data_IF_476264346601
#
_entry.id   IF_476264346601
#
_cell.length_a   1.000
_cell.length_b   1.000
_cell.length_c   1.000
_cell.angle_alpha   90.00
_cell.angle_beta   90.00
_cell.angle_gamma   90.00
#
_symmetry.space_group_name_H-M   'P 1'
#
loop_
_entity.id
_entity.type
_entity.pdbx_description
1 polymer ?
#
# COMPACT_ATOMS: atom_id res chain seq x y z
N UNK A 1 19.94 -14.21 -13.65
CA UNK A 1 19.44 -14.71 -14.80
C UNK A 1 17.81 -14.73 -14.68
N UNK A 2 17.13 -13.53 -13.85
CA UNK A 2 15.43 -13.22 -14.08
C UNK A 2 14.88 -13.29 -15.19
N UNK A 3 15.85 -12.27 -16.07
CA UNK A 3 14.94 -11.76 -16.84
C UNK A 3 15.63 -12.20 -18.41
N UNK A 4 16.15 -13.40 -18.75
CA UNK A 4 17.11 -13.63 -19.49
C UNK A 4 16.24 -13.40 -21.19
N UNK A 5 15.06 -12.95 -21.63
CA UNK A 5 14.37 -12.74 -22.58
C UNK A 5 14.33 -11.58 -22.99
N UNK A 6 14.28 -10.35 -21.68
CA UNK A 6 14.04 -8.94 -21.84
C UNK A 6 15.87 -8.33 -21.79
N UNK A 7 16.83 -9.47 -21.69
CA UNK A 7 18.20 -9.33 -21.71
C UNK A 7 18.73 -9.54 -23.26
N UNK A 8 18.11 -10.39 -23.86
CA UNK A 8 18.57 -10.98 -25.05
C UNK A 8 17.93 -9.98 -26.38
N UNK A 9 16.44 -9.88 -26.05
CA UNK A 9 15.89 -8.67 -26.96
C UNK A 9 16.14 -7.06 -26.76
N UNK A 10 17.28 -6.67 -25.77
CA UNK A 10 17.56 -5.72 -25.05
C UNK A 10 16.21 -4.70 -24.68
N UNK A 11 15.04 -5.51 -24.45
CA UNK A 11 13.37 -4.43 -23.87
C UNK A 11 14.33 -3.91 -22.95
N UNK A 12 13.61 -2.46 -23.12
CA UNK A 12 13.80 -1.84 -21.77
C UNK A 12 14.93 -1.09 -21.84
N UNK A 13 15.73 -1.62 -22.73
CA UNK A 13 17.50 -0.81 -22.27
C UNK A 13 17.50 0.40 -23.08
N UNK A 14 18.17 1.47 -22.76
CA UNK A 14 17.65 3.02 -22.89
C UNK A 14 19.31 2.65 -23.66
N UNK A 15 20.30 2.15 -23.16
CA UNK A 15 21.48 2.08 -24.09
C UNK A 15 21.82 0.53 -24.74
N UNK A 16 21.43 0.40 -25.34
CA UNK A 16 21.25 -1.12 -26.30
C UNK A 16 23.13 -1.04 -26.77
N UNK A 17 23.73 -0.75 -26.55
CA UNK A 17 25.19 -0.74 -26.83
C UNK A 17 25.98 -1.60 -25.14
N UNK A 18 25.23 -1.05 -23.93
CA UNK A 18 25.52 -1.83 -22.63
C UNK A 18 24.67 -2.76 -22.03
N UNK A 19 25.70 -4.18 -21.92
CA UNK A 19 25.60 -4.99 -21.78
C UNK A 19 24.57 -5.03 -20.18
N UNK A 20 23.66 -5.77 -19.77
CA UNK A 20 23.38 -6.95 -18.23
C UNK A 20 22.79 -5.49 -17.56
N UNK A 21 22.90 -5.81 -16.47
CA UNK A 21 21.71 -5.30 -15.53
C UNK A 21 21.86 -3.76 -16.14
N UNK A 22 23.27 -2.53 -16.29
CA UNK A 22 23.51 -1.32 -16.10
C UNK A 22 22.09 -1.20 -17.36
N UNK A 23 22.44 -1.26 -18.63
CA UNK A 23 21.70 -1.11 -19.67
C UNK A 23 20.18 -1.33 -19.35
N UNK A 24 19.81 -2.42 -19.09
CA UNK A 24 18.27 -2.92 -18.73
C UNK A 24 17.61 -2.35 -17.55
N UNK A 25 18.35 -1.74 -16.42
CA UNK A 25 17.17 -1.75 -15.24
C UNK A 25 18.19 -0.29 -14.86
N UNK A 26 18.82 0.51 -15.37
CA UNK A 26 18.75 2.16 -15.04
C UNK A 26 17.62 2.60 -14.70
N UNK A 27 16.60 3.10 -15.41
CA UNK A 27 15.46 3.43 -15.36
C UNK A 27 14.29 2.40 -14.84
N UNK A 28 14.49 0.80 -14.26
CA UNK A 28 13.47 0.44 -13.83
C UNK A 28 13.48 1.17 -12.40
N UNK A 29 12.63 0.93 -11.97
CA UNK A 29 11.92 0.95 -10.55
C UNK A 29 12.21 -0.06 -9.19
N UNK A 30 12.96 0.39 -8.56
CA UNK A 30 12.79 -1.06 -7.06
C UNK A 30 12.31 -0.57 -6.52
N UNK A 31 10.75 -1.08 -6.10
CA UNK A 31 9.65 -0.64 -5.13
C UNK A 31 9.92 -1.81 -4.17
N UNK A 32 10.09 -1.16 -3.11
CA UNK A 32 9.89 -1.52 -1.46
C UNK A 32 8.42 -1.77 -0.88
N UNK A 33 7.98 -2.53 -0.89
CA UNK A 33 6.57 -2.64 -0.88
C UNK A 33 5.87 -2.96 0.73
N UNK A 34 4.95 -2.67 1.50
CA UNK A 34 4.59 -2.91 2.63
C UNK A 34 3.25 -3.44 2.79
N UNK A 35 2.77 -4.25 3.46
CA UNK A 35 1.38 -5.00 4.11
C UNK A 35 1.13 -5.00 5.76
N UNK A 36 0.55 -5.51 6.36
CA UNK A 36 0.31 -5.24 7.68
C UNK A 36 0.43 -4.10 8.68
N UNK A 37 0.37 -3.01 8.13
CA UNK A 37 0.55 -1.64 8.86
C UNK A 37 -0.41 -1.80 9.82
N UNK A 38 -1.47 -1.84 9.83
CA UNK A 38 -2.74 -2.11 10.88
C UNK A 38 -1.94 -2.86 11.97
N UNK A 39 -2.07 -4.27 11.82
CA UNK A 39 -1.33 -5.44 12.84
C UNK A 39 0.16 -5.01 13.59
N UNK A 40 1.27 -4.48 12.33
CA UNK A 40 2.03 -3.98 13.23
C UNK A 40 2.08 -2.83 14.64
N UNK A 41 1.00 -1.52 13.92
CA UNK A 41 0.92 -0.72 14.95
C UNK A 41 0.13 -1.52 16.22
N UNK A 42 -1.05 -2.36 15.56
CA UNK A 42 -1.60 -3.02 17.16
C UNK A 42 -0.59 -3.50 17.55
N UNK A 43 0.65 -4.52 17.20
CA UNK A 43 1.56 -5.11 18.39
C UNK A 43 2.60 -4.23 19.19
N UNK A 44 2.55 -2.82 18.38
CA UNK A 44 3.74 -2.12 18.85
C UNK A 44 2.99 -1.04 20.23
N UNK A 45 1.58 -0.90 20.08
CA UNK A 45 1.32 0.07 20.69
C UNK A 45 -0.37 -0.38 21.43
N UNK A 46 -0.71 -1.92 21.16
CA UNK A 46 -1.95 -2.25 21.47
C UNK A 46 -3.22 -1.83 21.48
N UNK A 47 -3.03 -1.19 20.04
CA UNK A 47 -4.45 -0.32 19.79
C UNK A 47 -4.42 -0.24 18.33
N UNK A 48 -5.77 -0.75 17.55
CA UNK A 48 -6.00 0.15 16.36
C UNK A 48 -5.66 2.13 15.85
N UNK A 49 -5.11 2.17 15.05
CA UNK A 49 -4.77 3.15 14.87
C UNK A 49 -5.85 3.52 14.34
N UNK A 50 -6.66 3.65 13.28
CA UNK A 50 -8.18 4.24 13.34
C UNK A 50 -8.82 4.47 14.24
N UNK A 51 -8.71 4.25 15.49
CA UNK A 51 -9.11 4.45 17.04
C UNK A 51 -8.76 5.00 18.27
N UNK A 52 -7.09 5.20 17.63
CA UNK A 52 -6.40 5.59 18.66
C UNK A 52 -5.81 7.05 18.01
N UNK A 53 -5.19 8.11 18.29
CA UNK A 53 -4.83 9.26 17.99
C UNK A 53 -3.18 8.84 18.08
N UNK A 54 -3.04 8.24 19.28
CA UNK A 54 -1.08 7.98 19.12
C UNK A 54 -1.08 6.90 18.50
N UNK A 55 -1.56 5.51 18.56
CA UNK A 55 -1.55 4.97 17.72
C UNK A 55 -1.14 5.07 15.76
N UNK A 56 -2.22 6.01 15.78
CA UNK A 56 -2.63 7.08 14.00
C UNK A 56 -1.19 7.69 14.10
N UNK A 57 -0.67 8.55 15.01
CA UNK A 57 0.75 8.99 14.78
C UNK A 57 1.61 8.21 14.65
N UNK A 58 1.88 7.24 15.31
CA UNK A 58 2.87 5.58 15.33
C UNK A 58 3.09 5.35 13.88
N UNK A 59 1.81 4.70 13.36
CA UNK A 59 1.42 4.41 12.22
C UNK A 59 1.88 5.22 10.95
N UNK A 60 1.80 7.25 11.26
CA UNK A 60 2.31 8.06 9.90
C UNK A 60 3.88 8.22 10.20
N UNK A 61 4.58 8.56 11.72
CA UNK A 61 5.82 8.08 11.82
C UNK A 61 6.28 7.23 10.95
N UNK A 62 6.10 5.59 11.24
CA UNK A 62 6.53 4.78 10.84
C UNK A 62 6.97 4.20 9.05
N UNK A 63 5.67 4.70 8.66
CA UNK A 63 5.29 4.99 7.17
C UNK A 63 6.30 6.09 6.61
N UNK A 64 6.62 7.36 7.10
CA UNK A 64 7.39 8.27 7.21
C UNK A 64 8.40 7.70 7.37
N UNK A 65 9.24 7.05 8.31
CA UNK A 65 10.50 6.60 8.22
C UNK A 65 11.06 5.47 6.81
N UNK A 66 9.82 5.00 6.51
CA UNK A 66 10.04 3.74 5.71
C UNK A 66 10.53 4.47 4.30
N UNK A 67 9.61 5.88 4.06
CA UNK A 67 9.92 6.85 2.94
C UNK A 67 11.29 7.00 2.92
N UNK A 68 11.79 7.79 4.26
CA UNK A 68 12.96 8.53 4.57
C UNK A 68 13.77 7.72 4.09
N UNK A 69 14.18 5.95 4.68
CA UNK A 69 14.88 5.23 4.50
C UNK A 69 15.36 4.77 3.12
N UNK A 70 13.70 4.64 2.12
CA UNK A 70 13.85 4.29 0.72
C UNK A 70 14.58 5.31 -0.06
N UNK A 71 14.45 7.07 -0.07
CA UNK A 71 14.88 7.89 -0.26
C UNK A 71 16.50 8.00 0.29
N UNK A 72 16.44 7.37 0.74
CA UNK A 72 18.17 7.28 1.52
C UNK A 72 19.00 6.23 0.47
N UNK A 73 18.39 4.97 0.22
CA UNK A 73 18.81 3.72 -0.41
C UNK A 73 18.91 4.67 -2.50
N UNK A 74 18.12 5.48 -2.54
CA UNK A 74 18.02 6.06 -3.87
C UNK A 74 19.19 6.97 -3.94
N UNK A 75 19.89 7.71 -2.83
CA UNK A 75 21.01 8.75 -3.05
C UNK A 75 21.48 7.41 -3.08
N UNK A 76 21.82 6.68 -2.10
CA UNK A 76 23.69 6.20 -2.03
C UNK A 76 23.63 4.95 -2.93
N UNK A 77 22.40 4.68 -3.87
CA UNK A 77 22.71 3.86 -4.96
C UNK A 77 22.39 3.89 -6.13
N UNK A 78 22.10 5.50 -6.70
CA UNK A 78 21.78 6.47 -7.44
C UNK A 78 20.73 5.18 -8.20
N UNK A 79 19.91 4.83 -7.72
CA UNK A 79 19.07 3.87 -8.30
C UNK A 79 17.56 4.72 -8.29
N UNK A 80 16.38 4.11 -9.21
CA UNK A 80 15.18 4.98 -8.66
C UNK A 80 14.44 3.43 -7.60
N UNK A 81 14.74 3.83 -6.29
CA UNK A 81 14.46 3.19 -5.34
C UNK A 81 12.89 3.59 -5.27
N UNK A 82 11.84 2.84 -4.59
CA UNK A 82 10.45 4.04 -4.29
C UNK A 82 9.78 3.02 -3.19
N UNK A 83 9.16 3.79 -2.48
CA UNK A 83 8.07 3.06 -1.35
C UNK A 83 6.63 3.07 -1.82
N UNK A 84 5.90 1.09 -1.96
CA UNK A 84 4.93 1.17 -2.74
C UNK A 84 3.96 0.52 -1.82
N UNK A 85 2.75 0.87 -1.70
CA UNK A 85 1.94 0.73 -0.91
C UNK A 85 0.65 -0.31 -1.53
N UNK A 86 1.46 -1.75 -1.25
CA UNK A 86 1.30 -2.86 -1.85
C UNK A 86 -0.16 -3.47 -1.55
N UNK A 87 -0.83 -3.61 -2.77
CA UNK A 87 -1.87 -4.37 -2.51
C UNK A 87 -2.09 -6.14 -2.76
N UNK A 88 -1.29 -6.34 -1.66
CA UNK A 88 -0.67 -7.94 -1.92
C UNK A 88 -1.69 -8.99 -1.15
N UNK A 89 -2.93 -9.08 -2.18
CA UNK A 89 -4.17 -10.28 -2.06
C UNK A 89 -3.71 -11.65 -1.55
N UNK A 90 -3.57 -11.87 -2.62
CA UNK A 90 -2.37 -13.48 -1.93
C UNK A 90 -0.88 -13.33 -0.53
N UNK A 91 -0.84 -12.54 -0.80
CA UNK A 91 0.45 -12.84 -0.14
C UNK A 91 -0.18 -12.14 1.40
N UNK A 92 -1.12 -11.14 1.63
CA UNK A 92 -1.29 -11.16 3.08
C UNK A 92 -1.78 -12.36 3.51
N UNK A 93 -2.70 -13.28 2.99
CA UNK A 93 -3.43 -14.21 3.91
C UNK A 93 -1.98 -15.40 4.19
N UNK A 94 -0.90 -15.44 2.22
CA UNK A 94 0.18 -16.47 2.63
C UNK A 94 1.29 -16.17 4.05
N UNK A 95 1.53 -14.83 4.15
CA UNK A 95 2.29 -14.30 5.63
C UNK A 95 1.66 -14.90 6.75
N UNK A 96 0.07 -14.72 7.09
CA UNK A 96 -0.39 -14.92 7.86
C UNK A 96 -0.33 -17.06 8.02
N UNK A 97 -0.62 -17.39 7.34
CA UNK A 97 -0.15 -18.70 7.39
C UNK A 97 1.30 -19.32 7.59
N UNK A 98 2.54 -18.52 7.25
CA UNK A 98 3.70 -18.72 7.10
C UNK A 98 3.59 -18.37 8.90
N UNK A 99 3.00 -17.24 9.95
CA UNK A 99 3.90 -16.69 10.50
C UNK A 99 3.12 -17.60 11.54
N UNK A 100 1.56 -18.63 11.61
CA UNK A 100 0.95 -19.05 12.54
C UNK A 100 1.87 -20.32 12.85
N UNK A 101 3.06 -21.00 11.87
CA UNK A 101 3.97 -22.04 12.49
C UNK A 101 4.79 -21.56 12.90
N UNK A 102 5.13 -20.58 13.46
CA UNK A 102 6.00 -19.70 14.31
C UNK A 102 5.90 -18.69 15.48
N UNK A 103 4.48 -18.21 15.61
CA UNK A 103 3.80 -17.01 16.57
C UNK A 103 2.83 -17.62 16.89
N UNK A 104 2.59 -17.68 18.11
CA UNK A 104 0.77 -17.82 18.35
C UNK A 104 0.46 -15.92 19.37
N UNK A 105 -0.47 -15.55 18.34
CA UNK A 105 -0.97 -14.50 18.20
C UNK A 105 -2.72 -14.18 18.18
N UNK A 106 -3.12 -13.42 18.99
CA UNK A 106 -4.74 -13.47 18.51
C UNK A 106 -4.88 -12.51 17.31
N UNK A 107 -3.74 -11.82 16.47
CA UNK A 107 -4.09 -11.23 15.23
C UNK A 107 -3.95 -11.93 13.87
N UNK A 108 -3.31 -13.26 14.30
CA UNK A 108 -3.37 -14.07 12.95
C UNK A 108 -4.89 -14.64 13.17
N UNK A 109 -5.22 -14.77 13.71
CA UNK A 109 -6.86 -15.13 13.83
C UNK A 109 -7.43 -14.86 12.64
N UNK A 110 -7.56 -13.40 12.33
CA UNK A 110 -8.03 -13.04 10.66
C UNK A 110 -8.04 -13.45 9.77
N UNK A 111 -6.41 -14.45 9.49
CA UNK A 111 -6.45 -14.84 8.28
C UNK A 111 -5.46 -14.35 7.14
N UNK A 112 -5.58 -13.10 7.26
CA UNK A 112 -4.86 -11.89 6.48
C UNK A 112 -4.40 -10.85 7.00
N UNK A 113 -3.20 -10.56 6.69
CA UNK A 113 -2.88 -8.72 7.12
C UNK A 113 -3.75 -8.01 6.57
N UNK A 114 -3.99 -6.91 6.83
CA UNK A 114 -4.54 -5.71 5.82
C UNK A 114 -3.64 -5.56 5.15
N UNK A 115 -3.99 -4.86 3.56
CA UNK A 115 -2.71 -4.25 2.72
C UNK A 115 -2.40 -3.14 3.21
N UNK A 116 -1.07 -3.20 2.97
CA UNK A 116 -0.70 -1.54 3.14
C UNK A 116 -0.96 -0.85 4.96
N UNK A 117 -1.41 0.11 4.07
CA UNK A 117 -1.78 1.24 5.22
C UNK A 117 -3.64 1.32 5.52
N UNK A 118 -4.17 0.59 4.82
CA UNK A 118 -5.77 -0.06 4.41
C UNK A 118 -6.26 0.38 6.10
N UNK A 119 -7.34 0.92 6.23
CA UNK A 119 -8.07 0.87 7.61
C UNK A 119 -8.40 -0.74 7.48
N UNK A 120 -8.90 -1.33 7.92
CA UNK A 120 -9.52 -2.80 8.16
C UNK A 120 -11.13 -2.67 7.73
N UNK A 121 -11.71 -3.38 6.52
CA UNK A 121 -12.99 -3.73 6.56
C UNK A 121 -14.00 -3.78 7.18
N UNK A 122 -13.86 -4.15 8.44
CA UNK A 122 -14.50 -4.31 9.48
C UNK A 122 -14.04 -3.50 10.43
N UNK A 123 -13.58 -2.61 10.06
CA UNK A 123 -13.56 -1.66 11.26
C UNK A 123 -14.96 -0.50 12.10
N UNK A 124 -15.69 -0.61 11.15
CA UNK A 124 -17.48 -0.10 11.23
C UNK A 124 -16.85 1.42 10.78
N UNK A 125 -16.22 1.53 9.82
CA UNK A 125 -16.36 3.23 9.89
C UNK A 125 -16.61 3.60 8.34
N UNK A 126 -17.64 4.97 8.06
CA UNK A 126 -18.30 5.27 6.86
C UNK A 126 -16.49 5.33 5.77
N UNK A 127 -17.32 5.53 4.46
CA UNK A 127 -16.19 5.80 3.63
C UNK A 127 -15.92 6.83 4.00
N UNK A 128 -16.23 8.06 4.02
CA UNK A 128 -15.39 9.53 4.01
C UNK A 128 -14.45 9.40 5.48
N UNK A 129 -14.48 8.97 6.45
CA UNK A 129 -14.14 8.51 7.69
C UNK A 129 -12.16 7.65 7.42
N UNK A 130 -12.79 6.85 6.64
CA UNK A 130 -11.90 5.85 5.83
C UNK A 130 -10.55 6.71 5.55
N UNK A 131 -11.58 7.34 4.30
CA UNK A 131 -10.83 8.12 3.49
C UNK A 131 -9.72 9.34 3.86
N UNK A 132 -10.39 9.90 5.03
CA UNK A 132 -9.77 10.64 5.70
C UNK A 132 -8.10 10.14 6.53
N UNK A 133 -8.49 8.87 6.98
CA UNK A 133 -7.47 8.40 7.57
C UNK A 133 -6.47 7.95 6.35
N UNK A 134 -6.70 7.24 5.37
CA UNK A 134 -6.16 6.81 4.87
C UNK A 134 -5.02 7.59 3.86
N UNK A 135 -5.74 9.09 3.52
CA UNK A 135 -5.44 9.87 2.37
C UNK A 135 -3.70 10.56 2.83
N UNK A 136 -4.03 10.87 4.18
CA UNK A 136 -2.12 11.01 4.74
C UNK A 136 -0.65 9.98 4.14
N UNK A 137 -1.27 8.91 4.32
CA UNK A 137 -0.17 8.15 3.74
C UNK A 137 -0.07 8.11 2.60
N UNK A 138 -0.48 8.67 1.37
CA UNK A 138 -0.70 8.60 -0.11
C UNK A 138 0.70 9.23 -0.21
N UNK A 139 0.77 10.40 0.45
CA UNK A 139 1.80 11.15 0.15
C UNK A 139 3.10 10.40 0.43
N UNK A 140 3.59 9.45 1.37
CA UNK A 140 4.90 8.85 1.69
C UNK A 140 4.71 7.35 0.61
N UNK A 141 3.83 7.44 -0.46
CA UNK A 141 4.02 5.86 -0.92
C UNK A 141 4.64 6.14 -2.38
N UNK A 142 5.45 7.16 -2.45
CA UNK A 142 6.02 6.97 -3.80
C UNK A 142 6.27 6.63 -5.34
N UNK A 143 5.76 5.24 -5.24
CA UNK A 143 5.58 3.80 -5.73
C UNK A 143 4.70 3.43 -6.21
N UNK A 144 3.48 4.41 -5.69
CA UNK A 144 1.70 3.64 -6.18
C UNK A 144 1.00 3.74 -4.36
N UNK A 145 0.30 4.07 -4.46
CA UNK A 145 -0.62 3.61 -3.48
C UNK A 145 -2.21 3.91 -4.24
N UNK A 146 -3.49 3.13 -3.56
CA UNK A 146 -4.52 3.34 -3.85
C UNK A 146 -5.25 3.03 -2.46
N UNK A 147 -6.52 3.52 -2.20
CA UNK A 147 -7.52 2.96 -1.16
C UNK A 147 -8.93 2.87 -2.15
N UNK A 148 -9.23 1.82 -1.69
CA UNK A 148 -10.67 0.97 -1.68
C UNK A 148 -12.09 1.82 -0.45
N UNK A 149 -12.96 2.03 -1.79
CA UNK A 149 -14.11 2.10 -0.52
C UNK A 149 -15.62 1.32 -1.07
N UNK A 150 -15.59 0.24 -0.01
CA UNK A 150 -16.71 -1.25 -0.03
C UNK A 150 -18.22 -0.43 -0.13
N UNK A 151 -18.81 -0.27 -1.10
CA UNK A 151 -20.40 0.09 -1.18
C UNK A 151 -20.71 -1.19 -0.67
N UNK A 152 -22.19 -0.77 -0.89
CA UNK A 152 -23.24 -2.19 -0.51
C UNK A 152 -23.73 -2.32 -1.72
N UNK A 153 -24.37 -1.47 -2.84
CA UNK A 153 -24.56 -1.97 -4.52
C UNK A 153 -23.55 -0.98 -5.51
N UNK A 154 -23.30 -1.16 -6.72
CA UNK A 154 -23.38 -0.09 -7.61
C UNK A 154 -24.12 1.31 -7.28
N UNK A 155 -23.50 2.74 -7.45
CA UNK A 155 -24.09 3.42 -6.92
C UNK A 155 -24.77 3.74 -8.17
N UNK A 156 -25.39 3.45 -8.57
CA UNK A 156 -26.42 3.84 -9.96
C UNK A 156 -27.56 4.75 -9.21
N UNK A 157 -27.63 5.89 -10.16
CA UNK A 157 -28.26 6.92 -10.01
C UNK A 157 -28.21 7.83 -8.58
N UNK A 158 -26.92 7.73 -8.05
CA UNK A 158 -26.41 8.52 -6.91
C UNK A 158 -25.54 9.04 -7.14
N UNK A 159 -25.35 10.21 -8.12
CA UNK A 159 -24.37 11.08 -8.79
C UNK A 159 -23.66 12.08 -7.93
N UNK A 160 -24.47 12.37 -6.98
CA UNK A 160 -24.46 13.06 -5.89
C UNK A 160 -23.57 12.67 -4.52
N UNK A 161 -24.04 11.51 -4.00
CA UNK A 161 -23.19 10.44 -2.80
C UNK A 161 -21.94 10.36 -3.54
N UNK A 162 -21.61 10.14 -5.01
CA UNK A 162 -20.29 9.82 -5.40
C UNK A 162 -19.40 10.90 -5.49
N UNK A 163 -20.18 12.04 -5.94
CA UNK A 163 -19.57 13.54 -5.82
C UNK A 163 -18.98 14.11 -4.05
N UNK A 164 -19.23 13.96 -3.51
CA UNK A 164 -19.20 13.71 -1.98
C UNK A 164 -18.06 12.89 -1.49
N UNK A 165 -17.93 11.67 -1.99
CA UNK A 165 -16.71 10.78 -1.69
C UNK A 165 -15.61 11.13 -2.39
N UNK A 166 -15.69 11.79 -3.91
CA UNK A 166 -14.34 11.78 -4.27
C UNK A 166 -13.84 13.63 -4.09
N UNK A 167 -14.83 14.42 -3.44
CA UNK A 167 -14.41 15.02 -2.59
C UNK A 167 -13.76 15.15 -1.63
N UNK A 168 -14.15 14.34 -0.69
CA UNK A 168 -13.95 13.90 0.36
C UNK A 168 -11.92 13.50 0.17
N UNK A 169 -12.23 12.74 -1.03
CA UNK A 169 -10.80 11.92 -0.84
C UNK A 169 -9.77 12.97 -1.80
N UNK A 170 -10.15 13.76 -2.28
CA UNK A 170 -9.31 14.76 -2.78
C UNK A 170 -8.85 15.58 -1.46
N UNK A 171 -10.00 16.18 -0.82
CA UNK A 171 -9.69 17.00 0.18
C UNK A 171 -8.98 16.40 1.17
N UNK A 172 -9.10 14.85 1.50
CA UNK A 172 -8.12 14.25 2.26
C UNK A 172 -6.81 14.01 1.61
N UNK A 173 -6.28 13.92 0.51
CA UNK A 173 -5.03 14.10 -0.35
C UNK A 173 -4.96 12.50 -0.74
N UNK A 174 -6.15 11.63 -1.18
CA UNK A 174 -6.50 10.44 -2.02
C UNK A 174 -5.53 10.53 -3.02
N UNK A 175 -4.91 9.91 -3.46
CA UNK A 175 -4.24 10.01 -5.12
C UNK A 175 -4.76 9.01 -6.16
N UNK A 176 -5.00 8.03 -5.31
CA UNK A 176 -5.62 6.95 -6.50
C UNK A 176 -7.33 6.31 -6.08
N UNK A 177 -8.40 6.09 -6.38
CA UNK A 177 -9.24 5.75 -5.48
C UNK A 177 -10.23 4.52 -6.34
N UNK A 178 -10.71 3.67 -5.70
CA UNK A 178 -11.29 2.69 -6.09
C UNK A 178 -12.57 2.01 -5.98
N UNK A 179 -13.71 1.98 -6.37
CA UNK A 179 -14.62 0.86 -5.64
C UNK A 179 -15.20 -0.04 -6.03
N UNK A 180 -15.36 -0.93 -4.59
CA UNK A 180 -15.85 -2.45 -4.83
C UNK A 180 -17.08 -2.51 -4.18
N UNK A 181 -18.04 -2.93 -4.92
CA UNK A 181 -19.48 -3.24 -4.56
C UNK A 181 -19.91 -4.90 -5.32
N UNK A 182 -20.66 -5.41 -4.39
CA UNK A 182 -21.38 -6.77 -5.25
C UNK A 182 -21.55 -6.80 -6.74
N UNK A 183 -21.18 -7.33 -7.26
CA UNK A 183 -21.66 -7.70 -8.89
C UNK A 183 -22.98 -9.06 -9.00
N UNK A 184 -24.04 -8.23 -9.33
CA UNK A 184 -24.92 -9.45 -9.24
C UNK A 184 -25.03 -10.50 -10.27
#
# INVERSE_FOLDING_TARGET
DLFPTNLEYKLWCEDINKAGAEGAFKHGTLSIGFIGLNEAVEILTGKKFWKDQEAYRAALDLVGYMRAYVDGLRKKYRLNFSLLATSGELISGRFVELDRKVFSSPILKKGYYTNSFHVDVDSGLSAERKLELEGPFHSYANGGSISYVELKEAPLGNAEGLDELLETAVKSGVHYLGFNFPKD
#
